data_IF_018001062269
#
_entry.id   IF_018001062269
#
_cell.length_a   1.000
_cell.length_b   1.000
_cell.length_c   1.000
_cell.angle_alpha   90.00
_cell.angle_beta   90.00
_cell.angle_gamma   90.00
#
_symmetry.space_group_name_H-M   'P 1'
#
loop_
_entity.id
_entity.type
_entity.pdbx_description
1 polymer ?
#
# COMPACT_ATOMS: atom_id res chain seq x y z
N UNK A 1 22.78 -5.55 -2.91
CA UNK A 1 22.55 -5.03 -1.98
C UNK A 1 23.04 -3.82 -1.62
N UNK A 2 23.19 -2.56 -2.23
CA UNK A 2 23.71 -1.42 -2.43
C UNK A 2 23.50 -0.10 -1.36
N UNK A 3 22.50 -0.11 -0.57
CA UNK A 3 22.38 1.15 0.43
C UNK A 3 22.06 0.47 1.71
N UNK A 4 22.82 1.42 2.54
CA UNK A 4 22.32 0.71 4.04
C UNK A 4 21.24 2.27 4.83
N UNK A 5 20.18 1.40 4.44
CA UNK A 5 18.95 1.95 5.26
C UNK A 5 18.66 0.82 6.05
N UNK A 6 17.85 1.33 7.33
CA UNK A 6 17.97 0.58 8.27
C UNK A 6 15.97 0.40 7.93
N UNK A 7 15.36 1.18 7.56
CA UNK A 7 14.30 0.67 6.81
C UNK A 7 13.58 -0.62 5.61
N UNK A 8 14.98 -1.27 5.46
CA UNK A 8 14.37 -2.19 4.38
C UNK A 8 14.44 -3.61 4.96
N UNK A 9 13.37 -4.05 4.53
CA UNK A 9 13.09 -5.16 4.95
C UNK A 9 13.50 -6.35 4.79
N UNK A 10 13.44 -7.47 5.70
CA UNK A 10 14.21 -9.20 5.12
C UNK A 10 13.64 -9.38 3.80
N UNK A 11 14.57 -9.86 3.22
CA UNK A 11 14.29 -10.74 2.17
C UNK A 11 13.52 -11.08 1.08
N UNK A 12 13.12 -11.85 2.18
CA UNK A 12 11.62 -12.69 2.53
C UNK A 12 10.43 -11.78 2.32
N UNK A 13 10.57 -10.52 2.69
CA UNK A 13 9.66 -9.78 2.60
C UNK A 13 9.27 -9.18 1.25
N UNK A 14 10.05 -9.06 0.28
CA UNK A 14 9.51 -8.65 -1.18
C UNK A 14 8.86 -10.01 -1.94
N UNK A 15 8.95 -10.92 -1.18
CA UNK A 15 7.96 -11.92 -2.09
C UNK A 15 6.44 -11.65 -2.19
N UNK A 16 5.64 -10.55 -1.37
CA UNK A 16 4.56 -10.00 -1.98
C UNK A 16 4.40 -9.53 -3.91
N UNK A 17 5.73 -9.63 -3.99
CA UNK A 17 5.69 -9.12 -5.14
C UNK A 17 5.10 -10.33 -6.23
N UNK A 18 5.29 -11.53 -5.56
CA UNK A 18 5.02 -13.03 -6.29
C UNK A 18 3.29 -12.67 -6.18
N UNK A 19 3.25 -12.59 -4.68
CA UNK A 19 1.54 -12.29 -5.00
C UNK A 19 0.83 -11.33 -5.27
N UNK A 20 1.59 -10.20 -5.49
CA UNK A 20 0.64 -8.95 -6.17
C UNK A 20 0.47 -9.38 -7.73
N UNK A 21 1.41 -10.00 -8.28
CA UNK A 21 1.45 -10.32 -9.69
C UNK A 21 0.67 -11.79 -10.17
N UNK A 22 0.63 -12.49 -9.08
CA UNK A 22 -0.69 -13.60 -9.34
C UNK A 22 -1.67 -12.91 -9.23
N UNK A 23 -2.09 -11.56 -8.38
CA UNK A 23 -3.48 -11.26 -7.94
C UNK A 23 -3.79 -10.30 -9.61
N UNK A 24 -2.41 -9.90 -9.63
CA UNK A 24 -3.25 -9.16 -11.19
C UNK A 24 -3.26 -9.79 -12.23
N UNK A 25 -2.35 -11.04 -12.37
CA UNK A 25 -3.05 -11.83 -13.61
C UNK A 25 -4.32 -12.32 -13.44
N UNK A 26 -4.90 -12.69 -12.07
CA UNK A 26 -6.13 -13.11 -12.24
C UNK A 26 -7.18 -11.95 -12.50
N UNK A 27 -6.65 -10.83 -11.81
CA UNK A 27 -7.26 -9.51 -12.60
C UNK A 27 -7.51 -9.63 -14.58
N UNK A 28 -6.54 -9.70 -14.60
CA UNK A 28 -6.26 -9.32 -16.53
C UNK A 28 -6.96 -10.93 -16.92
N UNK A 29 -6.49 -12.08 -16.26
CA UNK A 29 -8.09 -13.42 -17.52
C UNK A 29 -9.38 -12.94 -17.18
N UNK A 30 -9.76 -11.79 -15.36
CA UNK A 30 -10.98 -12.01 -15.26
C UNK A 30 -11.60 -11.15 -16.23
N UNK A 31 -10.59 -9.67 -16.43
CA UNK A 31 -11.18 -8.68 -17.55
C UNK A 31 -11.25 -8.83 -18.54
N UNK A 32 -10.47 -10.29 -19.46
CA UNK A 32 -10.62 -10.43 -20.67
C UNK A 32 -11.95 -11.54 -20.79
N UNK A 33 -12.80 -12.11 -19.81
CA UNK A 33 -13.83 -12.72 -19.96
C UNK A 33 -14.72 -12.35 -20.84
N UNK A 34 -16.01 -12.95 -22.07
CA UNK A 34 -16.89 -11.95 -22.48
C UNK A 34 -17.74 -11.28 -21.86
N UNK A 35 -17.78 -11.75 -20.71
CA UNK A 35 -19.09 -11.73 -19.43
C UNK A 35 -18.45 -9.90 -19.05
N UNK A 36 -17.48 -9.92 -18.87
CA UNK A 36 -16.46 -8.49 -18.61
C UNK A 36 -16.86 -7.31 -19.57
N UNK A 37 -16.59 -7.83 -20.70
CA UNK A 37 -16.41 -6.91 -21.86
C UNK A 37 -17.02 -5.58 -22.13
N UNK A 38 -17.95 -4.93 -21.20
CA UNK A 38 -18.36 -3.82 -21.27
C UNK A 38 -18.39 -3.48 -19.28
N UNK A 39 -17.82 -3.66 -18.66
CA UNK A 39 -18.04 -3.50 -17.39
C UNK A 39 -16.83 -1.99 -17.33
N UNK A 40 -17.73 -1.26 -16.53
CA UNK A 40 -17.69 0.12 -16.46
C UNK A 40 -16.03 0.68 -15.65
N UNK A 41 -15.74 -0.86 -14.95
CA UNK A 41 -14.12 -0.38 -14.49
C UNK A 41 -12.92 -0.82 -15.46
N UNK A 42 -13.60 -1.48 -16.32
CA UNK A 42 -12.61 -1.38 -17.59
C UNK A 42 -12.40 0.05 -18.14
N UNK A 43 -13.39 0.42 -18.47
CA UNK A 43 -13.24 2.12 -19.18
C UNK A 43 -12.45 3.05 -18.14
N UNK A 44 -12.86 2.81 -16.40
CA UNK A 44 -12.27 3.55 -15.67
C UNK A 44 -10.82 3.74 -15.77
N UNK A 45 -10.41 2.11 -15.56
CA UNK A 45 -9.07 2.36 -14.47
C UNK A 45 -8.07 1.55 -16.17
N UNK A 46 -8.35 1.32 -16.88
CA UNK A 46 -7.70 0.35 -18.34
C UNK A 46 -6.56 1.56 -18.54
N UNK A 47 -6.50 2.20 -18.68
CA UNK A 47 -5.19 2.80 -19.03
C UNK A 47 -4.90 3.34 -18.02
N UNK A 48 -4.84 3.73 -16.92
CA UNK A 48 -4.18 3.68 -15.79
C UNK A 48 -3.85 3.02 -15.18
N UNK A 49 -4.60 1.51 -15.36
CA UNK A 49 -3.45 -0.08 -15.46
C UNK A 49 -2.44 -0.01 -15.86
N UNK A 50 -2.10 0.09 -17.43
CA UNK A 50 -1.31 0.31 -18.49
C UNK A 50 -0.19 0.99 -18.27
N UNK A 51 -0.51 2.17 -17.62
CA UNK A 51 0.49 3.58 -17.36
C UNK A 51 0.96 2.59 -16.11
N UNK A 52 0.40 1.76 -14.74
CA UNK A 52 1.09 1.25 -13.32
C UNK A 52 1.97 0.49 -13.75
N UNK A 53 1.95 0.17 -15.09
CA UNK A 53 2.43 -1.16 -15.58
C UNK A 53 3.97 -0.52 -16.09
N UNK A 54 4.05 0.66 -17.34
CA UNK A 54 5.59 0.72 -17.37
C UNK A 54 5.94 1.80 -16.60
N UNK A 55 5.12 2.19 -15.59
CA UNK A 55 5.91 2.97 -14.42
C UNK A 55 6.60 1.67 -13.38
N UNK A 56 5.88 0.80 -13.63
CA UNK A 56 6.70 0.17 -12.50
C UNK A 56 8.06 -0.72 -13.32
N UNK A 57 7.37 -1.36 -14.33
CA UNK A 57 8.82 -1.77 -15.20
C UNK A 57 10.09 -0.72 -15.24
N UNK A 58 9.66 0.60 -15.39
CA UNK A 58 10.54 1.83 -16.08
C UNK A 58 11.22 1.65 -14.04
N UNK A 59 10.35 1.76 -13.30
CA UNK A 59 11.28 2.00 -12.00
C UNK A 59 12.64 1.05 -11.47
N UNK A 60 11.97 -0.57 -12.23
CA UNK A 60 12.84 -1.70 -11.56
C UNK A 60 14.15 -1.44 -12.21
N UNK A 61 14.00 -1.49 -13.65
CA UNK A 61 15.13 -0.41 -14.67
C UNK A 61 15.66 0.71 -13.95
N UNK A 62 15.07 1.93 -13.89
CA UNK A 62 16.17 2.93 -13.19
C UNK A 62 16.56 2.52 -11.80
N UNK A 63 16.29 1.60 -11.13
CA UNK A 63 16.38 1.36 -9.29
C UNK A 63 17.99 0.50 -9.97
N UNK A 64 18.03 -0.55 -10.89
CA UNK A 64 18.84 -1.53 -11.08
C UNK A 64 20.31 -0.76 -12.00
N UNK A 65 20.07 0.33 -12.75
CA UNK A 65 20.69 0.38 -13.58
C UNK A 65 21.47 2.36 -12.28
N UNK A 66 21.19 2.33 -10.98
CA UNK A 66 21.41 2.92 -10.32
C UNK A 66 20.99 4.76 -10.41
N UNK A 67 19.90 5.24 -11.50
CA UNK A 67 19.18 5.90 -12.10
C UNK A 67 18.72 6.40 -10.51
N UNK A 68 18.89 7.08 -9.56
CA UNK A 68 18.17 7.22 -8.12
C UNK A 68 16.96 8.04 -8.40
N UNK A 69 17.31 9.49 -8.93
CA UNK A 69 16.53 10.33 -9.02
C UNK A 69 15.43 10.24 -9.80
N UNK A 70 15.38 9.38 -10.97
CA UNK A 70 14.41 8.65 -12.07
C UNK A 70 13.51 7.76 -11.33
N UNK A 71 14.09 7.30 -10.55
CA UNK A 71 13.48 5.88 -9.81
C UNK A 71 12.70 6.82 -8.73
N UNK A 72 12.53 7.85 -8.21
CA UNK A 72 11.58 8.42 -7.22
C UNK A 72 10.62 8.99 -7.76
N UNK A 73 10.84 9.99 -9.04
CA UNK A 73 10.42 10.08 -9.78
C UNK A 73 8.86 9.15 -10.62
N UNK A 74 9.54 8.08 -10.66
CA UNK A 74 8.77 7.01 -11.55
C UNK A 74 7.92 6.33 -10.04
N UNK A 75 8.68 6.13 -8.90
CA UNK A 75 8.08 5.60 -8.24
C UNK A 75 6.75 6.39 -7.84
N UNK A 76 6.85 7.62 -7.57
CA UNK A 76 6.22 8.57 -7.26
C UNK A 76 4.91 9.07 -7.74
N UNK A 77 5.29 8.90 -9.27
CA UNK A 77 4.23 8.80 -10.46
C UNK A 77 3.46 7.25 -10.21
N UNK A 78 3.99 6.07 -10.51
CA UNK A 78 3.35 4.87 -9.87
C UNK A 78 2.69 4.50 -8.22
N UNK A 79 2.79 5.46 -7.50
CA UNK A 79 2.09 5.92 -6.08
C UNK A 79 0.89 6.53 -6.41
N UNK A 80 1.03 7.67 -7.06
CA UNK A 80 -0.34 8.46 -7.90
C UNK A 80 -1.28 7.86 -8.50
N UNK A 81 -0.85 7.31 -9.32
CA UNK A 81 -1.54 6.38 -10.81
C UNK A 81 -2.42 5.85 -9.91
N UNK A 82 -1.76 4.95 -8.82
CA UNK A 82 -2.21 3.55 -8.03
C UNK A 82 -3.29 3.97 -6.99
N UNK A 83 -3.17 5.25 -6.44
CA UNK A 83 -4.11 6.31 -5.90
C UNK A 83 -5.63 6.09 -6.60
N UNK A 84 -5.18 6.54 -7.80
CA UNK A 84 -6.13 7.26 -9.04
C UNK A 84 -6.99 6.24 -9.03
N UNK A 85 -6.17 5.04 -9.82
CA UNK A 85 -6.68 3.45 -9.83
C UNK A 85 -8.07 3.28 -8.13
N UNK A 86 -7.12 3.36 -7.43
CA UNK A 86 -7.83 2.92 -5.85
C UNK A 86 -8.85 3.20 -5.61
N UNK A 87 -8.87 4.96 -6.15
CA UNK A 87 -10.39 5.82 -5.50
C UNK A 87 -10.82 5.69 -6.70
N UNK A 88 -11.19 5.77 -7.87
CA UNK A 88 -12.39 4.89 -9.02
C UNK A 88 -12.33 3.80 -9.12
N UNK A 89 -11.97 2.62 -8.51
CA UNK A 89 -12.91 1.52 -7.97
C UNK A 89 -13.59 1.32 -7.05
N UNK A 90 -13.32 2.55 -6.25
CA UNK A 90 -13.82 3.02 -4.95
C UNK A 90 -14.05 1.91 -3.90
N UNK A 91 -12.59 1.41 -3.68
CA UNK A 91 -11.44 0.39 -2.69
C UNK A 91 -12.46 0.69 -1.61
N UNK A 92 -12.39 -0.12 -0.60
CA UNK A 92 -12.76 0.44 0.78
C UNK A 92 -14.30 0.11 1.58
N UNK A 93 -15.20 1.26 0.10
CA UNK A 93 -16.63 1.72 0.29
C UNK A 93 -17.10 0.22 0.37
N UNK A 94 -17.84 -0.04 1.50
CA UNK A 94 -18.55 -1.29 1.98
C UNK A 94 -20.23 -0.89 1.32
N UNK A 95 -20.21 0.22 0.40
CA UNK A 95 -22.07 0.61 0.15
C UNK A 95 -22.35 -0.04 -1.13
N UNK A 96 -21.43 -0.75 -1.94
CA UNK A 96 -21.91 -1.80 -2.89
C UNK A 96 -21.83 -3.47 -2.76
N UNK A 97 -22.92 -4.04 -2.60
CA UNK A 97 -22.97 -5.69 -2.67
C UNK A 97 -22.14 -6.02 -4.12
N UNK A 98 -20.64 -6.25 -3.95
CA UNK A 98 -20.31 -6.73 -4.95
C UNK A 98 -19.81 -8.43 -4.80
N UNK A 99 -19.97 -8.64 -6.02
CA UNK A 99 -19.86 -10.28 -5.92
C UNK A 99 -18.45 -10.34 -5.22
N UNK A 100 -18.50 -11.93 -4.76
CA UNK A 100 -16.93 -12.19 -4.25
C UNK A 100 -15.68 -12.17 -5.38
N UNK A 101 -16.02 -12.83 -6.71
CA UNK A 101 -15.20 -12.53 -7.80
C UNK A 101 -14.75 -11.28 -8.09
N UNK A 102 -15.65 -10.14 -8.31
CA UNK A 102 -15.41 -8.67 -8.14
C UNK A 102 -14.14 -8.06 -7.09
N UNK A 103 -14.55 -8.85 -5.69
CA UNK A 103 -13.88 -8.81 -4.92
C UNK A 103 -12.69 -9.00 -4.93
N UNK A 104 -12.58 -10.46 -4.98
CA UNK A 104 -11.00 -10.62 -5.06
C UNK A 104 -10.06 -10.61 -6.42
N UNK A 105 -11.14 -10.53 -7.81
CA UNK A 105 -9.91 -10.17 -9.00
C UNK A 105 -9.78 -8.66 -9.56
N UNK A 106 -10.63 -7.96 -8.83
CA UNK A 106 -10.13 -6.94 -9.23
C UNK A 106 -9.94 -6.03 -8.28
N UNK A 107 -10.79 -5.73 -6.48
CA UNK A 107 -10.71 -4.65 -6.04
C UNK A 107 -8.96 -4.79 -5.28
N UNK A 108 -9.15 -6.31 -4.81
CA UNK A 108 -8.30 -6.71 -4.02
C UNK A 108 -6.47 -6.83 -4.51
N UNK A 109 -6.31 -6.64 -5.54
CA UNK A 109 -5.41 -7.01 -6.64
C UNK A 109 -4.73 -5.21 -6.11
N UNK A 110 -5.29 -4.44 -6.58
CA UNK A 110 -4.87 -3.00 -6.69
C UNK A 110 -4.89 -2.49 -5.00
N UNK A 111 -5.43 -3.05 -4.10
CA UNK A 111 -5.21 -2.95 -2.45
C UNK A 111 -4.28 -3.42 -2.65
N UNK A 112 -3.76 -4.81 -2.42
CA UNK A 112 -2.48 -5.11 -2.50
C UNK A 112 -1.31 -4.35 -2.78
N UNK A 113 -1.22 -4.19 -4.36
CA UNK A 113 -0.78 -3.13 -5.27
C UNK A 113 -0.42 -1.96 -4.55
N UNK A 114 -1.12 -1.36 -4.00
CA UNK A 114 -1.20 0.45 -3.62
C UNK A 114 -0.33 -0.11 -2.20
N UNK A 115 -1.02 -0.65 -1.80
CA UNK A 115 0.14 -0.93 -0.28
C UNK A 115 1.51 -1.28 0.09
N UNK A 116 1.77 -2.51 -1.36
CA UNK A 116 3.50 -2.66 -1.42
C UNK A 116 3.44 -1.19 -2.00
N UNK A 117 3.57 -0.10 -2.91
CA UNK A 117 4.07 0.75 -3.41
C UNK A 117 4.02 1.99 -2.54
N UNK A 118 3.07 1.87 -1.67
CA UNK A 118 3.19 2.94 -0.54
C UNK A 118 4.61 2.83 0.29
N UNK A 119 4.76 1.79 1.19
CA UNK A 119 6.01 0.95 1.76
C UNK A 119 7.34 1.06 0.89
N UNK A 120 7.15 0.63 -0.41
CA UNK A 120 8.26 1.16 -1.26
C UNK A 120 8.13 2.32 -1.23
N UNK A 121 7.65 3.03 -1.84
CA UNK A 121 8.04 5.00 -1.62
C UNK A 121 9.04 5.31 -0.42
N UNK A 122 8.34 5.13 0.65
CA UNK A 122 9.09 5.34 1.82
C UNK A 122 10.64 4.93 1.34
N UNK A 123 10.43 3.32 0.98
CA UNK A 123 12.28 3.01 1.76
C UNK A 123 12.72 3.54 0.14
N UNK A 124 12.64 3.75 -0.98
CA UNK A 124 12.54 4.16 -2.10
C UNK A 124 13.67 5.69 -1.70
N UNK A 125 12.46 6.71 -0.83
CA UNK A 125 12.93 8.10 -0.59
C UNK A 125 14.29 7.61 0.14
N UNK A 126 13.97 7.05 1.60
CA UNK A 126 15.19 6.94 2.59
C UNK A 126 16.40 6.27 1.79
N UNK A 127 16.35 5.27 1.17
CA UNK A 127 17.50 5.14 0.37
C UNK A 127 17.97 5.81 -0.57
N UNK A 128 17.51 6.67 -1.27
CA UNK A 128 18.57 7.31 -2.25
C UNK A 128 18.46 8.84 -1.44
N UNK A 129 17.84 9.42 -0.16
CA UNK A 129 18.40 10.12 0.83
C UNK A 129 19.79 9.90 1.02
N UNK A 130 19.49 8.58 2.24
CA UNK A 130 21.01 8.29 1.97
C UNK A 130 21.78 7.84 1.47
N UNK A 131 21.75 7.67 0.13
CA UNK A 131 22.83 7.42 -0.99
C UNK A 131 23.60 9.07 -1.49
N UNK A 132 22.98 9.70 -0.99
CA UNK A 132 23.20 11.72 -1.35
C UNK A 132 23.64 11.96 -0.42
N UNK A 133 24.37 11.06 0.63
CA UNK A 133 25.31 11.34 1.63
C UNK A 133 24.41 12.30 2.76
N UNK A 134 22.71 12.55 2.65
CA UNK A 134 21.87 13.59 4.04
C UNK A 134 22.77 13.02 5.12
N UNK A 135 22.99 13.53 6.32
CA UNK A 135 23.31 13.64 7.47
C UNK A 135 22.38 13.18 8.35
N UNK A 136 21.21 12.92 7.74
CA UNK A 136 19.83 13.00 8.70
C UNK A 136 19.32 13.78 10.00
N UNK A 137 19.87 15.57 9.76
CA UNK A 137 19.96 16.11 11.12
C UNK A 137 20.38 15.99 12.02
N UNK A 138 21.70 15.42 11.81
CA UNK A 138 22.24 14.05 12.79
C UNK A 138 21.33 13.49 13.59
N UNK A 139 20.23 13.27 12.90
CA UNK A 139 19.73 11.62 13.59
C UNK A 139 20.09 10.42 13.57
N UNK A 140 20.64 9.71 14.07
CA UNK A 140 20.88 8.20 14.09
C UNK A 140 20.26 7.54 13.12
N UNK A 141 20.88 6.80 12.30
CA UNK A 141 20.17 6.05 11.26
C UNK A 141 18.20 5.09 11.57
N UNK A 142 18.98 3.94 12.93
CA UNK A 142 17.52 3.78 13.31
C UNK A 142 16.39 4.43 14.21
N UNK A 143 16.71 5.73 14.45
CA UNK A 143 16.08 6.54 15.07
C UNK A 143 15.16 7.09 13.77
N UNK A 144 15.80 7.62 12.99
CA UNK A 144 15.35 7.36 11.41
C UNK A 144 13.96 6.73 11.04
N UNK A 145 14.65 5.15 10.85
CA UNK A 145 14.05 4.52 10.78
C UNK A 145 12.75 4.19 11.14
N UNK A 146 12.53 4.11 12.80
CA UNK A 146 11.30 4.57 13.27
C UNK A 146 10.39 6.22 13.26
N UNK A 147 11.03 6.74 12.77
CA UNK A 147 10.11 8.00 12.41
C UNK A 147 9.50 7.99 10.87
N UNK A 148 10.52 7.27 9.79
CA UNK A 148 9.96 6.45 8.76
C UNK A 148 9.00 5.40 9.26
N UNK A 149 8.84 4.33 9.62
CA UNK A 149 7.95 3.80 10.13
C UNK A 149 6.30 4.70 10.73
N UNK A 150 6.61 5.69 11.68
CA UNK A 150 5.68 6.71 12.02
C UNK A 150 4.88 7.25 10.95
N UNK A 151 5.38 7.89 10.10
CA UNK A 151 5.36 7.95 8.46
C UNK A 151 4.34 7.32 7.76
N UNK A 152 4.73 6.09 7.84
CA UNK A 152 3.95 5.00 7.47
C UNK A 152 2.80 4.24 8.34
N UNK A 153 2.44 4.79 9.89
CA UNK A 153 1.32 4.60 10.41
C UNK A 153 0.49 5.58 9.96
N UNK A 154 1.01 6.98 9.79
CA UNK A 154 -0.05 7.81 9.54
C UNK A 154 -0.06 8.21 8.07
N UNK A 155 0.42 7.37 7.11
CA UNK A 155 -0.39 7.52 5.60
C UNK A 155 -1.22 6.28 6.03
N UNK A 156 -1.13 5.06 6.40
CA UNK A 156 -2.15 4.09 6.41
C UNK A 156 -3.44 4.36 7.59
N UNK A 157 -3.31 5.04 8.16
CA UNK A 157 -4.30 5.56 9.46
C UNK A 157 -5.21 6.44 9.07
N UNK A 158 -5.10 7.18 7.72
CA UNK A 158 -5.41 8.59 6.63
C UNK A 158 -6.21 7.46 5.90
N UNK A 159 -5.46 6.37 5.00
CA UNK A 159 -6.46 6.06 3.85
C UNK A 159 -7.77 5.01 4.79
N UNK A 160 -7.00 3.83 5.73
CA UNK A 160 -7.72 3.56 6.25
C UNK A 160 -9.39 3.99 7.54
N UNK A 161 -8.87 4.79 8.21
CA UNK A 161 -9.99 5.77 8.22
C UNK A 161 -10.95 6.02 7.45
N UNK A 162 -10.69 6.49 6.36
CA UNK A 162 -11.68 6.81 4.95
C UNK A 162 -12.19 5.56 4.29
N UNK A 163 -11.66 4.21 4.60
CA UNK A 163 -11.55 3.37 3.19
C UNK A 163 -11.72 1.64 3.99
N UNK A 164 -11.33 1.70 5.11
CA UNK A 164 -11.40 0.49 5.96
C UNK A 164 -10.97 -1.12 5.01
N UNK A 165 -9.70 -0.75 4.50
CA UNK A 165 -9.49 -2.11 3.94
C UNK A 165 -8.16 -2.83 4.24
N UNK A 166 -8.82 -3.82 4.22
CA UNK A 166 -7.86 -4.80 4.70
C UNK A 166 -6.81 -5.73 4.11
N UNK A 167 -6.74 -5.62 2.79
CA UNK A 167 -5.96 -6.03 1.56
C UNK A 167 -5.04 -5.02 1.76
N UNK A 168 -5.19 -3.81 2.23
CA UNK A 168 -3.98 -3.11 1.91
C UNK A 168 -3.46 -2.75 3.56
N UNK A 169 -3.97 -2.94 4.58
CA UNK A 169 -3.75 -2.92 5.92
C UNK A 169 -2.93 -4.16 6.01
N UNK A 170 -2.71 -5.17 5.15
CA UNK A 170 -2.42 -6.49 5.94
C UNK A 170 -0.76 -6.45 4.99
N UNK A 171 -0.52 -5.55 3.87
CA UNK A 171 0.51 -5.73 3.03
C UNK A 171 1.55 -4.70 4.08
N UNK A 172 1.20 -3.48 5.09
CA UNK A 172 2.08 -2.92 5.73
C UNK A 172 2.15 -3.29 6.79
N UNK A 173 1.47 -4.55 7.17
CA UNK A 173 1.84 -5.02 8.58
C UNK A 173 3.11 -6.47 7.88
N UNK A 174 2.76 -6.64 7.17
CA UNK A 174 3.71 -7.91 6.38
C UNK A 174 5.14 -6.98 5.99
N UNK A 175 4.98 -5.58 6.18
CA UNK A 175 6.42 -4.68 5.50
C UNK A 175 7.01 -4.70 6.78
N UNK A 176 5.97 -4.48 7.70
CA UNK A 176 6.44 -4.27 9.41
C UNK A 176 7.11 -5.52 10.45
N UNK A 177 6.62 -6.13 9.69
CA UNK A 177 7.28 -7.50 9.99
C UNK A 177 8.76 -7.41 9.19
N UNK A 178 8.71 -7.89 8.55
CA UNK A 178 9.93 -7.99 7.66
C UNK A 178 10.96 -7.06 7.98
N UNK A 179 10.63 -5.79 8.31
CA UNK A 179 11.58 -4.41 8.40
C UNK A 179 11.98 -5.54 10.12
N UNK A 180 11.27 -5.54 11.31
CA UNK A 180 11.48 -6.31 12.25
C UNK A 180 12.85 -6.92 12.28
N UNK A 181 11.99 -7.99 11.55
CA UNK A 181 13.07 -9.40 11.23
C UNK A 181 14.48 -9.14 10.79
N UNK A 182 14.24 -8.07 10.04
CA UNK A 182 15.90 -8.00 9.73
C UNK A 182 16.60 -7.15 10.52
N UNK A 183 16.10 -6.61 11.87
CA UNK A 183 16.97 -5.83 12.34
C UNK A 183 16.44 -6.06 14.05
N UNK A 184 16.50 -7.50 14.53
CA UNK A 184 15.74 -8.27 15.84
C UNK A 184 16.62 -7.77 16.78
N UNK A 185 17.77 -7.29 16.97
CA UNK A 185 18.73 -6.92 17.86
C UNK A 185 18.79 -5.03 18.24
N UNK A 186 18.40 -4.53 17.14
CA UNK A 186 17.98 -3.07 17.37
C UNK A 186 16.55 -2.81 18.03
N UNK A 187 16.39 -2.45 19.41
CA UNK A 187 15.29 -2.61 20.27
C UNK A 187 14.54 -1.49 19.20
N UNK A 188 15.04 0.10 19.17
CA UNK A 188 14.03 0.94 18.68
C UNK A 188 13.57 0.37 17.13
N UNK A 189 14.17 -0.62 16.06
CA UNK A 189 13.57 -0.50 15.17
C UNK A 189 11.98 -1.67 15.43
N UNK A 190 13.11 -2.81 16.21
CA UNK A 190 12.27 -3.93 16.47
C UNK A 190 10.93 -3.36 16.97
N UNK A 191 10.85 -2.55 18.16
CA UNK A 191 9.84 -2.31 19.12
C UNK A 191 8.70 -1.37 18.28
N UNK A 192 9.74 -0.41 17.39
CA UNK A 192 8.78 0.56 16.45
C UNK A 192 7.93 -0.29 15.60
N UNK A 193 8.51 -1.15 14.71
CA UNK A 193 7.69 -2.10 13.88
C UNK A 193 6.64 -2.93 14.10
N UNK A 194 7.32 -3.35 15.44
CA UNK A 194 6.02 -4.19 15.89
C UNK A 194 4.56 -3.05 16.59
N UNK A 195 4.83 -2.17 17.53
CA UNK A 195 3.57 -0.97 17.81
C UNK A 195 2.83 -0.58 16.69
N UNK A 196 3.69 -0.32 15.39
CA UNK A 196 3.00 0.45 13.90
C UNK A 196 2.64 -0.77 13.50
N UNK A 197 2.75 -1.45 13.31
CA UNK A 197 1.85 -3.18 12.82
C UNK A 197 0.39 -3.63 13.81
N UNK A 198 0.77 -3.32 14.66
CA UNK A 198 -0.46 -3.13 15.70
C UNK A 198 -1.64 -2.09 15.23
N UNK A 199 -0.96 -1.07 15.79
CA UNK A 199 -1.58 0.16 15.64
C UNK A 199 -2.14 0.33 14.16
N UNK A 200 -1.79 -0.17 12.93
CA UNK A 200 -2.46 -0.56 11.66
C UNK A 200 -3.30 -1.40 11.64
N UNK A 201 -3.23 -2.62 12.36
CA UNK A 201 -4.24 -3.61 12.68
C UNK A 201 -5.29 -3.04 13.37
N UNK A 202 -4.99 -2.39 14.41
CA UNK A 202 -6.01 -1.83 15.20
C UNK A 202 -7.13 -1.09 14.74
N UNK A 203 -6.42 0.43 13.79
CA UNK A 203 -7.43 0.74 12.95
C UNK A 203 -7.89 -0.29 12.08
N UNK A 204 -7.46 -0.60 11.47
CA UNK A 204 -8.43 -1.56 9.97
C UNK A 204 -9.58 -2.51 10.98
N UNK A 205 -9.25 -2.71 12.06
CA UNK A 205 -10.56 -3.26 13.01
C UNK A 205 -11.68 -2.45 13.11
N UNK A 206 -10.83 -1.51 14.43
CA UNK A 206 -11.39 -0.87 14.67
C UNK A 206 -12.32 0.00 13.31
N UNK A 207 -12.31 0.97 12.13
CA UNK A 207 -12.81 0.82 11.04
C UNK A 207 -13.97 -0.10 10.80
N UNK A 208 -13.55 -1.27 10.15
CA UNK A 208 -14.86 -2.20 10.07
C UNK A 208 -16.26 -2.55 11.68
N UNK A 209 -15.28 -2.15 12.79
CA UNK A 209 -16.20 -2.57 13.72
C UNK A 209 -17.29 -1.60 13.82
N UNK A 210 -16.58 -0.61 12.99
CA UNK A 210 -17.85 1.21 13.48
C UNK A 210 -19.41 0.99 12.70
N UNK A 211 -18.58 0.06 11.09
CA UNK A 211 -19.49 0.11 10.19
C UNK A 211 -20.73 -1.07 10.45
N UNK A 212 -20.51 -1.91 11.29
CA UNK A 212 -21.51 -2.86 11.60
C UNK A 212 -23.01 -1.92 12.73
N UNK A 213 -22.60 -0.88 13.16
CA UNK A 213 -23.46 -0.36 13.81
C UNK A 213 -24.23 0.36 13.20
N UNK A 214 -26.14 -0.58 13.45
CA UNK A 214 -26.95 0.42 12.58
C UNK A 214 -26.98 2.02 12.86
N UNK A 215 -27.02 2.83 12.06
CA UNK A 215 -27.31 4.28 12.77
C UNK A 215 -28.36 4.02 13.15
N UNK A 216 -28.66 4.45 14.58
CA UNK A 216 -29.52 4.65 15.20
C UNK A 216 -30.35 6.22 14.75
N UNK A 217 -30.58 6.70 13.97
CA UNK A 217 -30.96 8.32 13.83
C UNK A 217 -31.36 8.05 12.93
N UNK A 218 -32.73 7.59 12.63
CA UNK A 218 -33.87 7.60 10.96
C UNK A 218 -35.48 7.30 11.91
N UNK A 219 -35.44 7.63 12.79
CA UNK A 219 -36.42 7.46 13.22
C UNK A 219 -37.30 8.72 14.79
N UNK A 220 -37.98 9.47 13.66
CA UNK A 220 -37.63 11.13 14.58
C UNK A 220 -38.75 11.98 13.46
N UNK A 221 -39.11 11.65 12.60
CA UNK A 221 -40.06 13.35 12.60
C UNK A 221 -40.71 12.96 11.41
N UNK A 222 -41.72 12.46 11.25
CA UNK A 222 -43.02 13.00 10.19
C UNK A 222 -44.01 13.58 11.17
N UNK A 223 -44.29 15.14 10.78
CA UNK A 223 -45.12 15.81 11.13
C UNK A 223 -46.50 15.85 10.88
N UNK A 224 -47.67 15.61 11.85
CA UNK A 224 -48.94 15.64 11.58
C UNK A 224 -49.55 16.47 10.39
#
# INVERSE_FOLDING_TARGET
DALPSYFTPAGYTFSIWGLIYLALAGFVIYQALPAQRDQLFQRQIGGLFVLSSFLNAGWLFAWHYGQFALSLLLMASLLVTLIAIYLRLRNGLHHQARSLSRRLLVHVPFSLYLGWITVATIANIASVVAYWGWDGFGIAGPTWSAIMMSVAVVVAGLLLYQRRDFAYAGVLVWALFGIRNAFPNIAIIANTAVVAAVLIAALAILGAWRSRQPSATRLGSQPA
#
